data_IF_332302393218
#
_entry.id   IF_332302393218
#
_cell.length_a   1.000
_cell.length_b   1.000
_cell.length_c   1.000
_cell.angle_alpha   90.00
_cell.angle_beta   90.00
_cell.angle_gamma   90.00
#
_symmetry.space_group_name_H-M   'P 1'
#
loop_
_entity.id
_entity.type
_entity.pdbx_description
1 polymer ?
#
# COMPACT_ATOMS: atom_id res chain seq x y z
N UNK A 1 -23.65 -12.12 -0.46
CA UNK A 1 -23.64 -10.62 -1.01
C UNK A 1 -22.46 -10.56 -0.86
N UNK A 2 -20.91 -11.05 -1.55
CA UNK A 2 -19.24 -10.20 -0.81
C UNK A 2 -20.08 -10.15 -2.65
N UNK A 3 -20.20 -9.69 -3.62
CA UNK A 3 -19.46 -8.28 -4.70
C UNK A 3 -18.19 -7.52 -4.41
N UNK A 4 -16.96 -7.93 -5.20
CA UNK A 4 -15.75 -7.39 -4.23
C UNK A 4 -15.55 -5.87 -4.79
N UNK A 5 -16.63 -5.30 -4.41
CA UNK A 5 -16.70 -3.40 -4.69
C UNK A 5 -16.74 -3.28 -3.28
N UNK A 6 -15.47 -2.52 -3.02
CA UNK A 6 -15.24 -2.06 -1.22
C UNK A 6 -16.00 -0.80 -1.25
N UNK A 7 -16.44 -0.39 0.08
CA UNK A 7 -17.40 0.15 0.12
C UNK A 7 -17.18 1.47 -0.60
N UNK A 8 -17.98 2.33 -1.26
CA UNK A 8 -17.82 3.60 -1.75
C UNK A 8 -17.14 4.51 -0.67
N UNK A 9 -15.93 5.51 -1.05
CA UNK A 9 -15.08 6.01 -0.41
C UNK A 9 -16.12 7.61 -0.66
N UNK A 10 -16.30 8.06 0.15
CA UNK A 10 -16.93 9.62 0.69
C UNK A 10 -15.57 10.62 0.56
N UNK A 11 -15.90 11.40 -0.43
CA UNK A 11 -14.52 12.41 -0.18
C UNK A 11 -15.20 13.76 -0.36
N UNK A 12 -14.67 14.75 0.52
CA UNK A 12 -15.00 16.32 1.09
C UNK A 12 -14.29 16.96 0.04
N UNK A 13 -14.23 18.03 -0.37
CA UNK A 13 -13.63 19.34 -0.92
C UNK A 13 -13.71 20.12 0.13
N UNK A 14 -12.70 20.44 0.67
CA UNK A 14 -12.67 21.06 2.32
C UNK A 14 -11.37 22.28 1.46
N UNK A 15 -11.92 23.43 1.51
CA UNK A 15 -11.13 24.99 1.84
C UNK A 15 -10.23 24.99 2.73
N UNK A 16 -8.96 24.58 3.39
CA UNK A 16 -7.63 24.87 4.30
C UNK A 16 -6.72 26.04 4.11
N UNK A 17 -6.35 26.48 5.63
CA UNK A 17 -5.31 26.84 5.60
C UNK A 17 -3.94 26.45 5.52
N UNK A 18 -3.78 25.95 4.78
CA UNK A 18 -2.47 25.18 4.01
C UNK A 18 -0.75 26.33 4.25
N UNK A 19 0.31 25.45 4.21
CA UNK A 19 1.35 25.72 4.13
C UNK A 19 2.13 26.21 3.16
N UNK A 20 3.06 26.93 3.01
CA UNK A 20 3.65 27.28 1.53
C UNK A 20 4.36 25.94 0.87
N UNK A 21 4.76 24.83 1.75
CA UNK A 21 5.59 23.95 1.44
C UNK A 21 4.50 23.18 0.41
N UNK A 22 3.35 22.85 1.34
CA UNK A 22 2.55 22.08 0.77
C UNK A 22 1.72 22.59 -0.94
N UNK A 23 2.09 23.96 -1.11
CA UNK A 23 1.75 24.63 -2.54
C UNK A 23 2.25 24.13 -3.66
N UNK A 24 3.71 23.54 -3.37
CA UNK A 24 4.80 23.16 -4.41
C UNK A 24 4.70 21.80 -4.62
N UNK A 25 3.73 20.96 -4.09
CA UNK A 25 3.23 19.63 -4.71
C UNK A 25 1.77 19.54 -5.10
N UNK A 26 1.97 18.86 -6.27
CA UNK A 26 0.41 18.65 -6.59
C UNK A 26 -0.12 17.03 -6.23
N UNK A 27 0.71 16.21 -5.20
CA UNK A 27 -0.39 15.48 -5.02
C UNK A 27 -1.26 15.90 -3.36
N UNK A 28 -1.88 15.52 -3.30
CA UNK A 28 -3.02 15.64 -2.07
C UNK A 28 -2.44 15.28 -1.00
N UNK A 29 -1.84 14.24 -0.83
CA UNK A 29 -0.92 13.51 0.11
C UNK A 29 -0.17 14.58 0.84
N UNK A 30 0.92 15.77 0.25
CA UNK A 30 1.44 16.50 0.37
C UNK A 30 1.05 18.12 1.19
N UNK A 31 -0.43 18.00 1.48
CA UNK A 31 -1.17 18.84 1.94
C UNK A 31 -0.73 18.82 3.44
N UNK A 32 -0.44 19.91 4.06
CA UNK A 32 0.01 19.89 5.42
C UNK A 32 -0.79 21.34 5.95
N UNK A 33 -0.81 21.69 7.61
CA UNK A 33 -1.56 22.58 7.66
C UNK A 33 -0.48 23.88 7.69
N UNK A 34 -0.90 25.26 8.21
CA UNK A 34 0.03 26.10 8.26
C UNK A 34 0.84 26.24 9.29
N UNK A 35 2.06 27.20 9.77
CA UNK A 35 2.65 27.05 11.31
C UNK A 35 2.15 28.02 11.57
N UNK A 36 1.80 27.96 13.04
CA UNK A 36 1.23 29.36 13.78
C UNK A 36 1.91 30.53 13.44
N UNK A 37 3.18 30.74 13.53
CA UNK A 37 4.32 31.42 12.59
C UNK A 37 3.40 32.19 11.41
N UNK A 38 2.97 31.37 10.54
CA UNK A 38 3.65 30.98 8.94
C UNK A 38 1.76 31.75 8.70
N UNK A 39 1.32 32.75 7.46
CA UNK A 39 0.57 33.45 6.96
C UNK A 39 -0.72 32.09 6.17
N UNK A 40 0.07 31.20 5.63
CA UNK A 40 -0.46 29.77 4.97
C UNK A 40 -1.20 30.74 3.56
N UNK A 41 -2.07 29.62 3.00
CA UNK A 41 -2.99 30.08 2.08
C UNK A 41 -3.88 28.77 1.78
N UNK A 42 -4.99 29.21 1.75
CA UNK A 42 -6.29 28.50 1.51
C UNK A 42 -6.37 28.13 0.24
N UNK A 43 -6.25 26.21 0.60
CA UNK A 43 -6.70 25.41 -1.12
C UNK A 43 -7.59 24.59 -0.12
N UNK A 44 -7.91 24.88 -1.76
CA UNK A 44 -9.47 22.76 -1.68
C UNK A 44 -9.00 21.67 -1.75
N UNK A 45 -8.78 21.41 -0.99
CA UNK A 45 -8.15 19.95 -0.61
C UNK A 45 -9.23 18.77 -0.27
N UNK A 46 -9.33 17.82 -1.06
CA UNK A 46 -9.95 16.72 -1.25
C UNK A 46 -9.86 15.30 0.18
N UNK A 47 -10.60 15.71 0.75
CA UNK A 47 -10.51 14.91 2.04
C UNK A 47 -11.35 13.55 2.23
N UNK A 48 -10.72 12.66 3.06
CA UNK A 48 -12.12 11.67 3.39
C UNK A 48 -12.64 11.71 4.36
N UNK A 49 -14.12 11.78 4.07
CA UNK A 49 -15.44 12.01 5.08
C UNK A 49 -14.68 11.87 6.96
N UNK A 50 -14.02 10.56 6.96
CA UNK A 50 -13.63 10.03 8.52
C UNK A 50 -12.58 11.26 9.49
N UNK A 51 -12.24 12.13 8.24
CA UNK A 51 -10.57 13.10 8.78
C UNK A 51 -11.43 14.41 9.22
N UNK A 52 -12.82 14.52 9.02
CA UNK A 52 -14.02 15.60 9.74
C UNK A 52 -14.02 15.31 10.78
N UNK A 53 -13.30 16.21 11.80
CA UNK A 53 -13.58 16.13 13.45
C UNK A 53 -14.73 17.09 13.87
N UNK A 54 -14.88 18.12 13.07
CA UNK A 54 -16.10 18.64 13.59
C UNK A 54 -17.06 19.50 12.74
N UNK A 55 -18.76 19.43 12.50
CA UNK A 55 -19.38 20.33 12.03
C UNK A 55 -19.58 20.97 12.89
N UNK A 56 -19.66 22.46 12.09
CA UNK A 56 -20.33 23.97 12.66
C UNK A 56 -21.94 24.21 11.81
N UNK A 57 -22.85 24.77 12.84
CA UNK A 57 -24.13 25.34 12.36
C UNK A 57 -23.72 26.61 11.61
N UNK A 58 -22.48 27.42 12.02
CA UNK A 58 -22.11 28.49 11.06
C UNK A 58 -21.91 27.84 9.44
N UNK A 59 -22.70 29.35 8.73
CA UNK A 59 -22.36 29.33 7.35
C UNK A 59 -22.22 30.52 7.03
N UNK A 60 -21.11 30.63 6.02
CA UNK A 60 -20.44 31.57 5.26
C UNK A 60 -20.73 31.45 3.85
N UNK A 61 -20.88 32.92 3.66
CA UNK A 61 -20.91 32.98 1.75
C UNK A 61 -19.33 32.30 1.11
N UNK A 62 -19.30 31.98 0.25
CA UNK A 62 -18.17 31.24 -0.49
C UNK A 62 -18.77 31.94 -1.91
N UNK A 63 -17.57 32.86 -2.24
CA UNK A 63 -17.18 32.98 -3.66
C UNK A 63 -17.69 31.89 -4.84
N UNK A 64 -18.61 32.10 -6.11
CA UNK A 64 -18.76 30.92 -7.11
C UNK A 64 -16.89 30.63 -7.44
N UNK A 65 -16.51 31.40 -7.99
CA UNK A 65 -14.98 30.61 -8.20
C UNK A 65 -13.90 31.33 -7.18
N UNK A 66 -13.25 29.97 -6.57
CA UNK A 66 -12.70 29.74 -5.36
C UNK A 66 -10.85 29.27 -6.24
N UNK A 67 -10.82 29.60 -7.82
CA UNK A 67 -9.45 29.57 -8.34
C UNK A 67 -8.71 30.60 -7.93
N UNK A 68 -9.12 31.88 -7.84
CA UNK A 68 -8.65 32.82 -7.62
C UNK A 68 -7.67 33.18 -6.07
N UNK A 69 -6.66 33.88 -5.84
CA UNK A 69 -6.18 33.28 -4.60
C UNK A 69 -7.13 34.31 -4.02
N UNK A 70 -7.32 35.67 -4.06
CA UNK A 70 -7.99 36.73 -3.25
C UNK A 70 -9.13 36.25 -3.01
N UNK A 71 -9.47 35.44 -3.81
CA UNK A 71 -11.25 34.85 -3.23
C UNK A 71 -11.53 33.67 -2.18
N UNK A 72 -10.30 32.80 -2.36
CA UNK A 72 -9.49 32.04 -1.49
C UNK A 72 -9.40 32.76 0.06
N UNK A 73 -8.84 33.94 0.18
CA UNK A 73 -8.50 34.58 0.85
C UNK A 73 -9.33 35.52 1.37
N UNK A 74 -10.33 35.74 0.67
CA UNK A 74 -11.35 36.66 1.42
C UNK A 74 -12.23 35.01 1.99
N UNK A 75 -12.47 34.11 1.74
CA UNK A 75 -12.99 32.89 3.11
C UNK A 75 -12.40 33.16 4.23
N UNK A 76 -10.97 32.99 4.49
CA UNK A 76 -10.42 33.22 5.42
C UNK A 76 -10.63 34.27 6.39
N UNK A 77 -10.74 35.76 6.02
CA UNK A 77 -11.10 36.68 6.49
C UNK A 77 -12.49 36.54 7.35
N UNK A 78 -13.43 36.13 6.09
CA UNK A 78 -14.75 35.89 7.22
C UNK A 78 -14.68 34.78 8.40
N UNK A 79 -13.78 33.58 7.98
CA UNK A 79 -13.56 32.38 8.58
C UNK A 79 -13.09 33.59 10.26
N UNK A 80 -12.20 34.10 10.17
CA UNK A 80 -11.62 34.59 11.36
C UNK A 80 -12.38 35.60 11.80
N UNK A 81 -13.78 36.34 11.43
CA UNK A 81 -14.02 37.32 11.75
C UNK A 81 -15.31 36.48 12.77
N UNK A 82 -15.39 35.32 12.20
CA UNK A 82 -16.23 34.45 12.83
C UNK A 82 -15.97 34.12 14.39
N UNK A 83 -14.46 33.33 13.78
CA UNK A 83 -13.64 33.38 15.49
C UNK A 83 -13.40 34.37 16.65
N UNK A 84 -13.53 35.52 15.44
CA UNK A 84 -13.70 36.66 16.75
C UNK A 84 -14.83 36.77 17.53
N UNK A 85 -15.90 36.45 16.82
CA UNK A 85 -17.04 36.85 17.33
C UNK A 85 -17.41 35.38 18.39
N UNK A 86 -16.99 34.18 18.36
CA UNK A 86 -16.99 33.56 19.06
C UNK A 86 -15.43 32.91 20.11
N UNK A 87 -15.63 34.01 20.62
CA UNK A 87 -13.80 33.84 21.51
C UNK A 87 -13.87 32.53 21.88
N UNK A 88 -15.05 32.14 22.51
CA UNK A 88 -15.19 30.73 23.86
C UNK A 88 -15.63 29.39 22.09
N UNK A 89 -15.20 29.68 21.07
CA UNK A 89 -15.79 28.45 20.34
C UNK A 89 -16.58 28.11 19.20
N UNK A 90 -16.47 28.56 18.31
CA UNK A 90 -17.66 27.95 17.12
C UNK A 90 -18.63 27.50 17.56
N UNK A 91 -20.11 27.70 17.68
CA UNK A 91 -20.97 26.39 17.64
C UNK A 91 -20.80 25.30 16.78
N UNK A 92 -20.48 24.23 17.42
CA UNK A 92 -21.18 22.94 16.73
C UNK A 92 -22.10 22.87 16.58
N UNK A 93 -22.75 21.45 15.80
CA UNK A 93 -23.67 20.67 15.20
C UNK A 93 -24.17 19.53 17.19
N UNK A 94 -24.79 20.06 17.57
CA UNK A 94 -25.24 18.35 18.18
C UNK A 94 -25.39 17.28 17.26
N UNK A 95 -24.74 16.04 17.87
CA UNK A 95 -24.79 15.16 17.43
C UNK A 95 -26.33 14.03 17.05
N UNK A 96 -26.72 14.52 18.18
CA UNK A 96 -28.13 13.89 18.42
C UNK A 96 -29.44 14.70 17.75
N UNK A 97 -29.43 15.87 18.52
CA UNK A 97 -30.37 16.91 18.18
C UNK A 97 -30.30 17.75 16.87
N UNK A 98 -29.18 18.35 16.45
CA UNK A 98 -28.94 18.80 15.13
C UNK A 98 -28.81 17.94 13.95
N UNK A 99 -27.67 16.75 14.16
CA UNK A 99 -27.20 15.94 13.17
C UNK A 99 -28.57 14.26 13.23
N UNK A 100 -29.76 13.95 13.80
CA UNK A 100 -30.24 12.92 14.40
C UNK A 100 -30.03 11.46 14.12
N UNK A 101 -28.49 11.97 14.55
CA UNK A 101 -27.77 10.42 14.76
C UNK A 101 -28.28 9.66 15.84
N UNK A 102 -29.67 8.64 15.72
CA UNK A 102 -30.23 7.95 16.59
C UNK A 102 -29.26 6.38 17.28
N UNK A 103 -27.96 6.27 16.84
CA UNK A 103 -27.29 5.36 17.52
C UNK A 103 -27.12 5.06 18.92
N UNK A 104 -27.25 3.92 19.39
CA UNK A 104 -27.06 4.00 20.99
C UNK A 104 -25.77 3.44 21.53
N UNK A 105 -24.94 3.10 20.57
CA UNK A 105 -23.60 3.58 21.42
C UNK A 105 -23.09 4.55 21.30
N UNK A 106 -23.81 6.17 20.27
CA UNK A 106 -23.50 7.14 20.29
C UNK A 106 -23.62 7.73 22.20
N UNK A 107 -25.14 8.10 22.31
CA UNK A 107 -25.90 7.39 23.11
C UNK A 107 -25.06 7.02 24.53
N UNK A 108 -24.58 6.37 24.53
CA UNK A 108 -24.25 5.55 26.10
C UNK A 108 -22.20 6.24 26.16
N UNK A 109 -21.88 6.24 24.82
CA UNK A 109 -20.78 7.69 24.51
C UNK A 109 -20.76 8.99 25.27
N UNK A 110 -21.83 9.27 24.58
CA UNK A 110 -22.06 10.85 25.18
C UNK A 110 -22.23 10.65 27.18
N UNK A 111 -23.07 10.06 27.54
CA UNK A 111 -23.67 9.53 28.57
C UNK A 111 -22.07 9.55 29.94
N UNK A 112 -21.11 8.80 29.07
CA UNK A 112 -20.12 8.60 29.58
C UNK A 112 -19.20 9.88 29.92
N UNK A 113 -19.13 10.58 28.28
CA UNK A 113 -18.29 11.95 28.51
C UNK A 113 -18.78 12.94 29.67
N UNK A 114 -20.20 12.98 30.06
CA UNK A 114 -20.75 13.65 30.76
C UNK A 114 -20.61 13.30 32.34
N UNK A 115 -20.97 12.14 33.09
CA UNK A 115 -20.00 11.81 34.03
C UNK A 115 -18.46 11.55 33.99
N UNK A 116 -17.41 11.90 33.03
CA UNK A 116 -16.09 11.99 33.52
C UNK A 116 -16.14 13.67 33.48
N UNK A 117 -16.98 14.58 32.88
CA UNK A 117 -16.65 15.80 32.99
C UNK A 117 -17.32 16.31 34.52
N UNK A 118 -18.54 15.81 34.93
CA UNK A 118 -18.99 15.98 36.41
C UNK A 118 -17.61 15.06 37.38
N UNK A 119 -16.31 14.13 37.41
CA UNK A 119 -15.76 13.86 38.02
C UNK A 119 -14.37 14.95 38.24
N UNK A 120 -14.79 15.23 37.10
CA UNK A 120 -13.48 16.35 36.55
C UNK A 120 -13.60 17.64 37.19
N UNK A 121 -14.86 17.57 37.08
CA UNK A 121 -15.14 19.63 38.11
C UNK A 121 -15.28 19.20 39.46
N UNK A 122 -15.64 17.96 39.91
CA UNK A 122 -15.85 17.47 41.40
C UNK A 122 -14.11 16.93 42.00
N UNK A 123 -12.95 16.45 41.16
CA UNK A 123 -11.93 17.03 41.44
C UNK A 123 -11.40 18.16 42.32
N UNK A 124 -10.53 18.03 43.54
CA UNK A 124 -10.33 18.79 43.87
C UNK A 124 -8.87 20.07 43.37
N UNK A 125 -8.27 19.07 42.60
CA UNK A 125 -7.19 19.29 41.35
C UNK A 125 -7.73 19.87 40.37
N UNK A 126 -8.99 20.27 40.36
CA UNK A 126 -9.58 21.15 38.68
C UNK A 126 -9.14 22.71 39.44
N UNK A 127 -9.84 22.90 40.38
CA UNK A 127 -9.54 24.55 40.69
C UNK A 127 -8.73 24.67 41.74
N UNK A 128 -7.08 23.89 41.46
CA UNK A 128 -5.78 24.07 42.23
C UNK A 128 -5.16 24.89 41.19
N UNK A 129 -4.36 25.82 41.91
CA UNK A 129 -4.03 26.90 40.73
C UNK A 129 -2.15 26.35 40.72
N UNK A 130 -1.80 25.33 41.03
CA UNK A 130 -0.50 24.18 40.93
C UNK A 130 -1.15 23.47 39.73
N UNK A 131 -2.58 23.52 39.43
CA UNK A 131 -2.71 21.71 38.30
C UNK A 131 -1.77 21.93 37.27
N UNK A 132 -1.80 22.56 36.76
CA UNK A 132 -0.50 22.74 35.57
C UNK A 132 0.84 22.11 35.66
N UNK A 133 1.30 22.47 36.54
CA UNK A 133 2.44 22.09 37.23
C UNK A 133 2.45 20.53 37.53
N UNK A 134 1.77 20.30 38.22
CA UNK A 134 1.24 19.19 38.52
C UNK A 134 0.69 18.20 37.67
N UNK A 135 -0.08 18.22 36.82
CA UNK A 135 -0.44 17.54 35.83
C UNK A 135 0.80 17.33 34.96
N UNK A 136 1.61 18.61 33.83
CA UNK A 136 2.98 18.20 33.82
C UNK A 136 3.63 17.34 34.45
N UNK A 137 4.02 17.39 35.43
CA UNK A 137 5.02 16.20 36.06
C UNK A 137 4.18 14.79 36.07
N UNK A 138 2.93 14.56 36.40
CA UNK A 138 2.18 13.25 36.34
C UNK A 138 2.50 13.03 34.40
N UNK A 139 1.97 14.00 33.43
CA UNK A 139 2.62 13.38 32.25
C UNK A 139 3.69 13.00 32.12
N UNK A 140 4.91 13.74 32.23
CA UNK A 140 6.00 13.23 32.42
C UNK A 140 6.43 11.90 32.96
N UNK A 141 5.87 11.57 34.28
CA UNK A 141 5.98 10.32 34.61
C UNK A 141 5.60 9.17 34.01
N UNK A 142 4.47 9.71 33.44
CA UNK A 142 3.72 8.48 32.24
C UNK A 142 4.05 8.57 31.25
N UNK A 143 5.33 8.68 30.84
CA UNK A 143 5.77 9.20 29.79
C UNK A 143 6.55 7.96 30.16
N UNK A 144 7.81 8.42 30.96
CA UNK A 144 8.46 7.61 31.66
C UNK A 144 8.16 6.13 32.09
N UNK A 145 7.38 6.01 32.23
CA UNK A 145 6.85 4.94 32.95
C UNK A 145 6.36 3.66 31.30
N UNK A 146 5.59 4.81 30.18
CA UNK A 146 5.63 4.10 28.80
C UNK A 146 7.05 3.54 28.57
N UNK A 147 8.01 4.59 28.39
CA UNK A 147 9.52 4.40 27.85
C UNK A 147 10.13 3.37 28.63
N UNK A 148 9.94 3.04 29.93
CA UNK A 148 10.45 1.82 31.01
C UNK A 148 9.30 0.50 30.36
N UNK A 149 8.35 0.49 30.46
CA UNK A 149 8.41 -0.16 29.85
C UNK A 149 8.17 -0.84 28.18
N UNK A 150 8.51 -0.12 27.37
CA UNK A 150 8.91 -0.10 26.08
C UNK A 150 10.20 -0.73 25.88
N UNK A 151 11.24 -0.41 26.70
CA UNK A 151 12.88 -0.53 27.10
C UNK A 151 12.59 -2.48 27.23
N UNK A 152 11.87 -2.14 28.40
CA UNK A 152 11.79 -3.86 29.11
C UNK A 152 10.82 -4.89 27.84
N UNK A 153 10.32 -4.52 27.27
CA UNK A 153 9.84 -5.24 26.11
C UNK A 153 10.88 -5.31 24.75
N UNK A 154 11.60 -4.35 24.69
CA UNK A 154 12.98 -4.38 23.65
C UNK A 154 14.19 -5.33 24.16
N UNK A 155 13.88 -5.60 25.44
CA UNK A 155 15.31 -6.06 26.10
C UNK A 155 15.17 -7.43 26.16
N UNK A 156 13.53 -8.05 26.35
CA UNK A 156 12.95 -9.08 26.29
C UNK A 156 13.03 -9.63 24.75
N UNK A 157 12.72 -8.80 23.74
CA UNK A 157 12.86 -9.08 22.48
C UNK A 157 14.47 -9.33 21.94
N UNK A 158 15.29 -8.82 22.54
CA UNK A 158 16.74 -9.13 22.24
C UNK A 158 17.38 -10.32 22.87
N UNK A 159 16.62 -10.84 23.92
CA UNK A 159 17.20 -11.76 24.51
C UNK A 159 16.55 -13.43 24.38
N UNK A 160 15.48 -12.96 23.09
CA UNK A 160 15.12 -14.14 22.16
C UNK A 160 15.52 -14.13 20.95
N UNK A 161 16.09 -15.32 20.43
CA UNK A 161 16.81 -15.20 19.02
C UNK A 161 15.24 -15.06 17.99
N UNK A 162 15.10 -13.44 17.80
CA UNK A 162 14.24 -12.73 17.06
C UNK A 162 13.27 -13.75 15.31
N UNK A 163 14.03 -14.35 14.73
CA UNK A 163 14.22 -15.33 13.79
C UNK A 163 13.85 -16.51 13.97
N UNK A 164 13.98 -17.13 15.08
CA UNK A 164 13.66 -18.65 15.01
C UNK A 164 12.10 -18.53 15.31
N UNK A 165 11.36 -17.80 15.67
CA UNK A 165 9.46 -18.20 15.31
C UNK A 165 9.20 -18.11 14.00
N UNK A 166 10.05 -16.95 13.25
CA UNK A 166 9.75 -16.86 11.69
C UNK A 166 10.09 -18.22 11.12
N UNK A 167 11.08 -18.54 11.65
CA UNK A 167 11.85 -19.76 11.04
C UNK A 167 11.01 -20.87 10.89
N UNK A 168 10.63 -20.80 12.01
CA UNK A 168 9.32 -22.26 12.14
C UNK A 168 7.87 -21.81 11.63
N UNK A 169 7.92 -20.74 11.53
CA UNK A 169 6.12 -20.44 10.97
C UNK A 169 6.72 -21.25 9.31
N UNK A 170 7.54 -20.08 8.79
CA UNK A 170 8.21 -20.69 7.45
C UNK A 170 8.16 -21.95 6.74
N UNK A 171 9.03 -22.89 7.96
CA UNK A 171 9.33 -23.87 7.84
C UNK A 171 7.84 -24.59 7.58
N UNK A 172 6.92 -24.25 8.42
CA UNK A 172 5.32 -24.88 8.45
C UNK A 172 4.67 -24.74 6.85
N UNK A 173 4.85 -23.57 6.39
CA UNK A 173 4.76 -23.48 4.91
C UNK A 173 5.18 -24.27 4.31
N UNK A 174 6.52 -24.03 3.94
CA UNK A 174 7.31 -25.25 3.17
C UNK A 174 6.92 -26.69 3.46
N UNK A 175 6.94 -26.98 4.49
CA UNK A 175 6.23 -28.46 4.66
C UNK A 175 4.78 -28.54 4.13
N UNK A 176 3.79 -27.86 4.49
CA UNK A 176 2.70 -28.07 3.72
C UNK A 176 2.20 -27.70 2.38
N UNK A 177 3.60 -26.93 1.47
CA UNK A 177 3.18 -26.33 -0.08
C UNK A 177 4.19 -28.04 -0.18
N UNK A 178 5.13 -28.77 0.44
CA UNK A 178 5.67 -29.81 -0.49
C UNK A 178 6.99 -29.65 -0.82
N UNK A 179 7.40 -28.14 -0.82
CA UNK A 179 8.65 -27.58 -0.41
C UNK A 179 9.77 -28.78 -0.07
N UNK A 180 9.01 -29.29 0.95
CA UNK A 180 10.49 -30.01 1.81
C UNK A 180 9.53 -30.96 2.80
N UNK A 181 10.11 -32.39 3.32
CA UNK A 181 9.57 -32.85 4.29
C UNK A 181 9.01 -32.50 5.63
N UNK A 182 8.47 -33.13 6.26
CA UNK A 182 8.26 -33.20 7.68
C UNK A 182 9.58 -33.48 8.62
N UNK A 183 10.68 -34.02 8.43
CA UNK A 183 11.97 -34.19 8.84
C UNK A 183 12.95 -33.08 8.31
N UNK A 184 12.28 -32.05 7.61
CA UNK A 184 13.35 -30.44 7.11
C UNK A 184 14.47 -31.43 5.97
N UNK A 185 13.49 -32.52 5.29
CA UNK A 185 14.46 -32.68 3.64
C UNK A 185 13.66 -32.06 3.00
N UNK A 186 14.90 -31.48 2.04
CA UNK A 186 14.59 -31.32 0.81
C UNK A 186 14.05 -31.62 -0.50
N UNK A 187 12.66 -31.39 -0.77
CA UNK A 187 12.15 -32.12 -1.77
C UNK A 187 12.28 -31.85 -3.46
N UNK A 188 11.71 -32.16 -4.72
CA UNK A 188 12.08 -31.50 -5.35
C UNK A 188 11.65 -30.72 -5.89
N UNK A 189 10.29 -30.14 -5.50
CA UNK A 189 9.71 -28.78 -5.32
C UNK A 189 11.22 -27.77 -4.80
N UNK A 190 11.35 -27.74 -3.62
CA UNK A 190 12.46 -27.42 -2.42
C UNK A 190 13.88 -26.99 -3.74
N UNK A 191 13.96 -28.02 -4.70
CA UNK A 191 15.74 -27.78 -4.98
C UNK A 191 14.72 -26.62 -5.92
N UNK A 192 13.90 -26.96 -6.76
CA UNK A 192 13.66 -25.78 -7.82
C UNK A 192 13.41 -24.54 -7.69
N UNK A 193 12.62 -24.54 -6.81
CA UNK A 193 13.00 -23.16 -6.33
C UNK A 193 14.56 -22.30 -5.27
N UNK A 194 15.16 -23.13 -5.58
CA UNK A 194 16.24 -22.81 -5.16
C UNK A 194 17.34 -21.95 -6.48
N UNK A 195 16.55 -22.47 -7.56
CA UNK A 195 17.12 -21.70 -8.83
C UNK A 195 16.69 -20.51 -9.15
N UNK A 196 15.88 -19.88 -8.70
CA UNK A 196 14.78 -18.54 -8.38
C UNK A 196 15.03 -17.94 -7.39
N UNK A 197 15.68 -16.61 -7.40
CA UNK A 197 16.59 -15.43 -6.75
C UNK A 197 16.14 -14.39 -7.14
N UNK A 198 15.52 -14.15 -8.15
CA UNK A 198 15.51 -12.47 -8.66
C UNK A 198 13.70 -12.20 -7.87
N UNK A 199 13.30 -13.36 -7.97
CA UNK A 199 11.37 -13.33 -7.83
C UNK A 199 11.05 -14.16 -6.55
N UNK A 200 9.45 -14.06 -6.39
CA UNK A 200 9.27 -15.26 -5.43
C UNK A 200 9.02 -16.24 -6.13
N UNK A 201 10.16 -16.99 -5.29
CA UNK A 201 10.44 -18.05 -5.82
C UNK A 201 9.25 -19.73 -5.46
N UNK A 202 8.44 -19.31 -4.21
CA UNK A 202 7.60 -20.09 -3.75
C UNK A 202 6.44 -20.01 -5.13
N UNK A 203 5.88 -19.09 -5.26
CA UNK A 203 4.71 -18.83 -6.24
C UNK A 203 5.18 -19.00 -7.46
N UNK A 204 6.39 -18.89 -7.73
CA UNK A 204 6.79 -19.63 -9.36
C UNK A 204 6.69 -21.26 -9.78
N UNK A 205 7.65 -21.48 -8.56
CA UNK A 205 7.76 -23.01 -8.59
C UNK A 205 6.30 -23.80 -8.23
N UNK A 206 4.80 -23.32 -7.81
CA UNK A 206 3.98 -23.71 -7.33
C UNK A 206 3.38 -23.36 -8.59
N UNK A 207 3.42 -22.38 -9.39
CA UNK A 207 2.81 -22.16 -10.76
C UNK A 207 3.23 -23.31 -12.03
N UNK A 208 4.94 -22.98 -12.06
CA UNK A 208 5.74 -24.67 -12.47
C UNK A 208 4.94 -26.48 -12.54
N UNK A 209 4.79 -26.34 -11.15
CA UNK A 209 4.34 -27.85 -10.59
C UNK A 209 2.45 -27.62 -10.99
N UNK A 210 1.69 -26.66 -10.53
CA UNK A 210 0.58 -26.92 -11.37
C UNK A 210 0.49 -26.66 -12.68
N UNK A 211 1.46 -26.74 -13.76
CA UNK A 211 1.27 -26.84 -15.01
C UNK A 211 0.73 -25.65 -15.76
N UNK A 212 0.75 -24.54 -15.02
CA UNK A 212 0.20 -23.34 -15.92
C UNK A 212 1.30 -23.01 -16.87
N UNK A 213 2.43 -22.79 -16.96
CA UNK A 213 3.09 -22.76 -17.94
C UNK A 213 3.36 -23.55 -18.69
N UNK A 214 3.02 -24.75 -19.12
CA UNK A 214 2.82 -25.81 -20.17
C UNK A 214 1.91 -25.27 -21.50
N UNK A 215 0.53 -25.01 -21.00
CA UNK A 215 -0.71 -24.37 -22.06
C UNK A 215 0.12 -22.75 -22.47
N UNK A 216 1.03 -22.26 -21.90
CA UNK A 216 1.14 -20.92 -22.67
C UNK A 216 2.47 -20.64 -23.49
N UNK A 217 2.18 -19.54 -24.59
CA UNK A 217 2.89 -19.68 -25.14
C UNK A 217 4.48 -18.88 -24.77
N UNK A 218 5.41 -18.86 -25.54
CA UNK A 218 6.70 -18.32 -25.21
C UNK A 218 6.20 -16.64 -24.45
N UNK A 219 5.53 -16.19 -25.46
CA UNK A 219 4.81 -14.67 -25.12
C UNK A 219 4.55 -14.64 -23.81
N UNK A 220 3.44 -14.98 -24.06
CA UNK A 220 2.58 -15.61 -22.53
C UNK A 220 3.15 -15.37 -21.36
N UNK A 221 4.30 -16.71 -21.59
CA UNK A 221 4.97 -17.06 -20.40
C UNK A 221 5.50 -15.84 -19.94
N UNK A 222 6.36 -15.08 -20.84
CA UNK A 222 7.24 -13.95 -20.40
C UNK A 222 6.43 -12.62 -20.05
N UNK A 223 5.45 -12.48 -20.42
CA UNK A 223 4.66 -11.05 -19.87
C UNK A 223 3.97 -11.81 -18.47
N UNK A 224 3.67 -12.57 -18.45
CA UNK A 224 3.51 -13.13 -17.29
C UNK A 224 4.67 -13.19 -16.02
N UNK A 225 5.35 -13.22 -16.71
CA UNK A 225 6.64 -13.29 -15.80
C UNK A 225 7.13 -11.58 -15.43
N UNK A 226 6.59 -11.01 -16.09
CA UNK A 226 7.03 -9.09 -15.80
C UNK A 226 5.95 -8.83 -14.61
N UNK A 227 5.04 -9.42 -14.15
CA UNK A 227 4.40 -9.33 -13.04
C UNK A 227 5.58 -9.38 -11.31
N UNK A 228 6.28 -10.12 -12.01
CA UNK A 228 7.14 -10.46 -10.65
C UNK A 228 7.92 -9.48 -10.56
N UNK A 229 8.38 -8.75 -11.66
CA UNK A 229 9.89 -8.25 -11.34
C UNK A 229 9.45 -6.85 -11.47
N UNK A 230 8.78 -6.50 -12.28
CA UNK A 230 7.94 -4.79 -11.94
C UNK A 230 7.28 -4.58 -10.98
N UNK A 231 8.40 -3.59 -10.34
CA UNK A 231 8.28 -3.10 -8.99
C UNK A 231 7.42 -1.08 -8.88
N UNK A 232 7.28 -0.54 -10.06
CA UNK A 232 7.20 0.83 -10.13
C UNK A 232 5.27 1.01 -9.76
N UNK A 233 4.73 1.99 -9.70
CA UNK A 233 4.06 2.28 -9.28
C UNK A 233 3.81 2.82 -10.72
N UNK A 234 2.78 2.36 -11.36
CA UNK A 234 1.59 3.27 -12.43
C UNK A 234 0.34 3.30 -12.09
N UNK A 235 -0.08 4.17 -12.28
CA UNK A 235 -1.44 5.08 -12.32
C UNK A 235 -2.87 4.39 -13.26
N UNK A 236 -2.21 3.57 -14.38
CA UNK A 236 -3.29 3.19 -14.81
C UNK A 236 -2.93 1.83 -15.25
N UNK A 237 -4.40 1.20 -14.90
CA UNK A 237 -4.08 -0.51 -14.78
C UNK A 237 -4.63 -0.18 -16.71
N UNK A 238 -3.36 -1.28 -16.98
CA UNK A 238 -3.90 -1.99 -18.94
C UNK A 238 -5.07 -2.50 -18.81
N UNK A 239 -6.04 -2.18 -19.78
CA UNK A 239 -6.78 -3.30 -20.23
C UNK A 239 -6.33 -4.35 -21.42
N UNK A 240 -5.92 -5.34 -19.81
CA UNK A 240 -5.79 -6.72 -20.84
C UNK A 240 -5.94 -7.38 -21.69
N UNK A 241 -5.72 -8.02 -22.49
CA UNK A 241 -6.55 -8.62 -23.28
C UNK A 241 -6.99 -9.95 -23.08
N UNK A 242 -7.76 -10.56 -23.39
CA UNK A 242 -8.66 -12.10 -23.09
C UNK A 242 -7.43 -12.95 -22.53
N UNK A 243 -6.36 -12.75 -23.66
CA UNK A 243 -5.51 -13.91 -23.70
C UNK A 243 -4.48 -14.09 -22.80
N UNK A 244 -3.80 -12.61 -21.88
CA UNK A 244 -3.22 -12.68 -20.75
C UNK A 244 -4.19 -12.44 -19.25
N UNK A 245 -5.37 -11.68 -19.53
CA UNK A 245 -6.29 -11.83 -18.58
C UNK A 245 -6.49 -13.32 -17.75
N UNK A 246 -6.51 -14.35 -18.78
CA UNK A 246 -6.83 -15.99 -17.95
C UNK A 246 -5.30 -16.43 -17.07
N UNK A 247 -3.94 -16.49 -17.51
CA UNK A 247 -3.20 -16.29 -17.11
C UNK A 247 -2.79 -15.63 -15.89
N UNK A 248 -3.08 -14.31 -15.80
CA UNK A 248 -3.40 -13.47 -14.57
C UNK A 248 -4.26 -13.77 -13.29
N UNK A 249 -4.74 -14.21 -13.90
CA UNK A 249 -6.54 -14.79 -12.61
C UNK A 249 -5.74 -16.39 -12.33
N UNK A 250 -4.84 -16.80 -12.88
CA UNK A 250 -4.63 -18.24 -12.28
C UNK A 250 -3.47 -18.24 -11.47
N UNK A 251 -2.08 -17.49 -11.96
CA UNK A 251 -1.26 -16.87 -10.80
C UNK A 251 -1.97 -15.77 -9.53
N UNK A 252 -2.72 -15.17 -9.60
CA UNK A 252 -3.60 -14.54 -8.33
C UNK A 252 -4.31 -15.82 -7.56
N UNK A 253 -4.79 -16.66 -7.86
CA UNK A 253 -5.36 -17.85 -7.65
C UNK A 253 -4.26 -18.71 -6.71
N UNK A 254 -3.17 -18.84 -7.54
CA UNK A 254 -1.64 -19.36 -6.58
C UNK A 254 -1.64 -18.88 -5.51
N UNK A 255 -1.62 -17.25 -5.67
CA UNK A 255 -0.91 -16.50 -4.75
C UNK A 255 -1.58 -16.43 -4.11
N UNK A 256 -3.28 -16.26 -4.28
CA UNK A 256 -4.32 -16.03 -2.82
C UNK A 256 -3.87 -17.70 -2.07
N UNK A 257 -3.42 -18.63 -2.39
CA UNK A 257 -3.41 -19.88 -2.03
C UNK A 257 -2.35 -19.84 -1.01
N UNK A 258 -1.28 -19.21 -1.49
CA UNK A 258 0.17 -19.47 -0.98
C UNK A 258 0.01 -18.18 0.73
N UNK A 259 -0.55 -16.99 0.78
CA UNK A 259 -1.11 -16.27 1.41
C UNK A 259 -2.02 -16.72 2.66
N UNK A 260 -3.29 -17.59 1.58
CA UNK A 260 -3.95 -18.22 3.13
C UNK A 260 -2.88 -19.60 4.09
N UNK A 261 -2.41 -20.33 3.18
CA UNK A 261 -1.15 -20.85 3.67
C UNK A 261 -0.96 -20.67 4.86
N UNK A 262 0.33 -19.70 4.73
CA UNK A 262 1.27 -18.29 5.22
C UNK A 262 0.38 -17.81 6.17
N UNK A 263 -0.63 -17.13 6.22
CA UNK A 263 -1.10 -16.83 7.36
C UNK A 263 -1.99 -18.13 8.03
N UNK A 264 -2.48 -19.24 7.55
CA UNK A 264 -2.38 -20.49 8.61
C UNK A 264 -1.43 -21.15 9.42
N UNK A 265 -0.52 -20.65 8.84
CA UNK A 265 1.14 -21.13 9.74
C UNK A 265 1.50 -20.05 10.39
N UNK A 266 0.86 -18.95 10.64
CA UNK A 266 0.83 -17.67 12.04
C UNK A 266 1.97 -17.17 11.31
N UNK A 267 1.90 -16.69 9.25
CA UNK A 267 2.99 -15.45 9.39
C UNK A 267 1.94 -14.02 9.02
N UNK A 268 2.85 -12.77 9.64
CA UNK A 268 2.34 -11.93 9.23
C UNK A 268 2.53 -11.53 8.10
N UNK A 269 1.48 -11.99 7.09
CA UNK A 269 0.90 -11.58 5.62
C UNK A 269 -0.53 -11.21 5.66
N UNK A 270 -0.75 -9.94 4.92
CA UNK A 270 -1.65 -9.66 4.24
C UNK A 270 -2.21 -9.77 3.19
N UNK A 271 -3.22 -10.63 2.94
CA UNK A 271 -3.97 -10.98 1.32
C UNK A 271 -3.65 -10.39 0.20
N UNK A 272 -4.28 -9.21 0.39
CA UNK A 272 -4.69 -7.82 -0.44
C UNK A 272 -2.68 -7.36 -0.48
N UNK A 273 -2.00 -7.10 0.11
CA UNK A 273 -1.11 -6.66 0.54
C UNK A 273 -0.37 -7.40 -0.51
N UNK A 274 -0.09 -8.32 -0.25
CA UNK A 274 0.66 -9.90 -0.37
C UNK A 274 0.69 -9.75 -2.30
N UNK A 275 -1.24 -10.16 -2.75
CA UNK A 275 -1.60 -10.19 -4.09
C UNK A 275 -1.04 -8.93 -4.99
N UNK A 276 -1.07 -7.85 -4.22
CA UNK A 276 -0.88 -6.19 -4.71
C UNK A 276 0.78 -6.04 -4.84
N UNK A 277 1.71 -7.08 -4.92
CA UNK A 277 2.82 -6.91 -4.83
C UNK A 277 3.29 -7.19 -6.73
N UNK A 278 2.47 -8.24 -6.86
CA UNK A 278 2.70 -9.20 -8.43
C UNK A 278 1.89 -7.66 -9.32
N UNK A 279 2.80 -7.08 -10.19
CA UNK A 279 2.02 -5.91 -10.72
C UNK A 279 1.50 -6.25 -12.27
N UNK A 280 0.56 -6.36 -12.91
CA UNK A 280 0.16 -6.84 -14.21
C UNK A 280 0.37 -5.57 -14.76
N UNK A 281 1.34 -3.86 -14.50
CA UNK A 281 1.08 -3.26 -15.37
C UNK A 281 1.87 -2.71 -16.80
N UNK A 282 3.09 -4.02 -16.83
CA UNK A 282 3.91 -4.02 -18.11
C UNK A 282 3.06 -5.52 -18.52
N UNK A 283 2.44 -5.69 -18.14
CA UNK A 283 1.95 -7.40 -18.83
C UNK A 283 1.97 -7.28 -20.68
N UNK A 284 1.09 -6.29 -21.22
CA UNK A 284 1.04 -6.06 -22.45
C UNK A 284 1.83 -5.71 -23.01
N UNK A 285 2.27 -4.56 -22.62
CA UNK A 285 4.37 -4.18 -23.17
C UNK A 285 5.45 -5.11 -23.53
N UNK A 286 5.09 -5.73 -22.23
CA UNK A 286 6.53 -6.81 -22.37
C UNK A 286 5.80 -8.21 -23.57
N UNK A 287 4.53 -8.60 -23.55
CA UNK A 287 3.74 -9.28 -24.62
C UNK A 287 3.70 -8.70 -26.33
N UNK A 288 3.34 -7.49 -26.41
CA UNK A 288 4.31 -6.82 -27.78
C UNK A 288 5.54 -6.48 -28.00
N UNK A 289 6.41 -6.58 -27.15
CA UNK A 289 7.47 -6.71 -27.24
C UNK A 289 8.05 -7.88 -27.71
N UNK A 290 7.59 -9.51 -27.24
CA UNK A 290 8.01 -10.32 -27.40
C UNK A 290 7.60 -10.57 -28.55
N UNK A 291 6.25 -10.18 -29.20
CA UNK A 291 5.60 -10.53 -30.33
C UNK A 291 6.90 -9.75 -31.85
N UNK A 292 7.37 -8.80 -31.53
CA UNK A 292 8.61 -8.26 -32.43
C UNK A 292 8.07 -7.00 -32.73
N UNK A 293 7.51 -6.15 -31.85
CA UNK A 293 7.47 -4.94 -31.89
C UNK A 293 8.00 -3.85 -32.03
N UNK A 294 8.17 -2.73 -32.41
CA UNK A 294 9.30 -1.39 -32.24
C UNK A 294 9.49 -0.90 -30.40
N UNK A 295 10.28 -0.15 -30.46
CA UNK A 295 10.37 0.01 -28.41
C UNK A 295 10.08 1.23 -28.69
N UNK A 296 9.93 1.97 -29.79
CA UNK A 296 9.34 3.12 -29.60
C UNK A 296 7.82 2.73 -29.95
N UNK A 297 6.82 1.73 -30.06
CA UNK A 297 5.53 1.41 -30.32
C UNK A 297 4.58 0.89 -28.72
N UNK A 298 5.95 0.40 -27.98
CA UNK A 298 5.76 -0.42 -26.85
C UNK A 298 5.86 0.85 -25.51
N UNK A 299 6.42 2.03 -25.70
CA UNK A 299 6.78 3.14 -25.11
C UNK A 299 5.06 4.13 -25.23
N UNK A 300 4.43 3.61 -26.27
CA UNK A 300 3.14 4.60 -26.26
C UNK A 300 1.83 4.40 -26.13
N UNK A 301 2.08 2.51 -25.03
CA UNK A 301 1.11 1.46 -24.71
C UNK A 301 1.21 1.95 -23.21
N UNK A 302 1.72 2.92 -22.63
CA UNK A 302 2.11 2.74 -21.02
C UNK A 302 2.81 4.31 -20.60
N UNK A 303 1.91 4.53 -19.41
CA UNK A 303 2.75 5.86 -18.89
C UNK A 303 4.08 6.01 -18.07
N UNK A 304 4.39 4.56 -18.16
CA UNK A 304 6.01 4.57 -17.54
C UNK A 304 7.04 4.72 -18.18
N UNK A 305 7.71 5.73 -17.43
CA UNK A 305 9.21 5.64 -18.22
C UNK A 305 9.70 4.98 -19.13
N UNK A 306 10.80 5.25 -20.05
CA UNK A 306 11.26 4.22 -20.88
C UNK A 306 12.38 3.29 -20.24
N UNK A 307 13.19 4.36 -19.23
CA UNK A 307 14.30 3.67 -18.24
C UNK A 307 13.82 2.75 -17.31
N UNK A 308 12.81 3.07 -17.26
CA UNK A 308 11.85 1.74 -16.14
C UNK A 308 11.32 0.62 -16.80
N UNK A 309 11.00 0.53 -18.68
CA UNK A 309 10.92 -0.73 -18.93
C UNK A 309 12.34 -1.21 -19.22
N UNK A 310 12.96 -0.62 -19.41
CA UNK A 310 14.37 -1.57 -19.85
C UNK A 310 14.69 -2.58 -18.66
N UNK A 311 14.82 -1.31 -17.54
CA UNK A 311 14.85 -1.84 -16.14
C UNK A 311 14.26 -3.36 -15.84
N UNK A 312 12.84 -3.26 -16.53
CA UNK A 312 11.97 -3.96 -15.95
C UNK A 312 12.47 -5.30 -16.94
N UNK A 313 12.42 -5.11 -18.43
CA UNK A 313 13.03 -6.08 -19.26
C UNK A 313 14.30 -6.91 -19.27
N UNK A 314 15.28 -6.10 -18.58
CA UNK A 314 16.73 -6.67 -18.01
C UNK A 314 16.52 -7.82 -16.57
N UNK A 315 15.85 -7.09 -15.74
CA UNK A 315 15.28 -8.52 -14.82
C UNK A 315 14.59 -9.10 -15.16
N UNK A 316 13.88 -9.22 -15.89
CA UNK A 316 12.82 -10.25 -16.66
C UNK A 316 14.05 -11.31 -17.07
N UNK A 317 14.71 -10.67 -18.30
CA UNK A 317 16.03 -11.49 -18.33
C UNK A 317 16.44 -12.47 -17.56
N UNK A 318 16.65 -11.75 -16.61
CA UNK A 318 17.31 -13.01 -15.49
C UNK A 318 16.46 -14.20 -15.17
N UNK A 319 15.47 -13.15 -14.23
CA UNK A 319 14.35 -14.73 -14.16
C UNK A 319 14.06 -15.41 -15.35
N UNK A 320 13.76 -15.25 -16.25
CA UNK A 320 13.68 -16.38 -17.75
C UNK A 320 14.73 -17.21 -17.20
N UNK A 321 16.43 -16.45 -17.13
CA UNK A 321 17.23 -17.34 -17.27
C UNK A 321 16.72 -18.53 -15.74
N UNK A 322 17.07 -18.08 -14.55
CA UNK A 322 16.43 -18.70 -13.67
C UNK A 322 15.19 -19.59 -13.90
N UNK A 323 14.37 -19.49 -14.52
CA UNK A 323 13.18 -20.56 -15.05
C UNK A 323 14.16 -21.04 -15.70
N UNK A 324 14.53 -21.13 -16.55
CA UNK A 324 15.42 -21.92 -17.65
C UNK A 324 16.21 -23.20 -16.93
N UNK A 325 17.16 -22.76 -15.94
CA UNK A 325 17.70 -23.48 -14.61
C UNK A 325 16.67 -24.80 -13.88
N UNK A 326 15.53 -23.88 -13.22
CA UNK A 326 14.18 -24.76 -12.43
C UNK A 326 13.80 -25.66 -13.49
N UNK A 327 13.69 -25.39 -14.65
CA UNK A 327 12.56 -26.42 -15.95
C UNK A 327 13.67 -27.11 -15.71
N UNK A 328 15.21 -27.19 -16.16
CA UNK A 328 15.96 -28.23 -16.51
C UNK A 328 16.13 -29.33 -14.93
N UNK A 329 16.12 -28.60 -13.92
CA UNK A 329 16.28 -29.03 -12.44
C UNK A 329 15.05 -30.14 -12.35
N UNK A 330 13.68 -30.02 -12.71
CA UNK A 330 12.37 -30.67 -12.97
C UNK A 330 13.04 -31.99 -14.19
N UNK A 331 13.40 -31.85 -15.13
CA UNK A 331 13.82 -32.43 -16.02
C UNK A 331 12.60 -32.33 -17.15
N UNK A 332 12.24 -31.09 -17.57
CA UNK A 332 10.96 -30.65 -18.03
C UNK A 332 11.89 -29.91 -19.54
N UNK A 333 12.13 -30.07 -20.63
CA UNK A 333 12.88 -29.82 -22.02
C UNK A 333 12.20 -28.88 -22.50
N UNK A 334 10.43 -29.36 -22.08
CA UNK A 334 9.40 -28.20 -23.16
C UNK A 334 9.63 -26.81 -22.73
N UNK A 335 9.73 -27.04 -21.45
CA UNK A 335 9.74 -25.68 -20.38
C UNK A 335 10.62 -24.99 -20.88
N UNK A 336 12.21 -25.70 -20.39
CA UNK A 336 13.26 -24.93 -20.44
C UNK A 336 13.25 -25.00 -21.78
N UNK A 337 12.83 -24.81 -23.39
CA UNK A 337 13.06 -24.76 -24.32
C UNK A 337 12.15 -23.02 -24.22
N UNK A 338 10.82 -23.15 -23.73
CA UNK A 338 9.69 -22.15 -23.89
C UNK A 338 10.36 -20.95 -23.23
N UNK A 339 10.89 -21.00 -22.01
CA UNK A 339 11.61 -19.93 -21.05
C UNK A 339 12.50 -19.89 -22.02
N UNK A 340 13.43 -20.55 -22.63
CA UNK A 340 14.85 -20.14 -23.64
C UNK A 340 14.55 -19.45 -24.65
N UNK A 341 13.50 -19.19 -25.77
CA UNK A 341 12.72 -18.70 -26.50
C UNK A 341 12.11 -17.54 -25.83
N UNK A 342 11.66 -17.36 -24.80
CA UNK A 342 10.89 -15.96 -24.38
C UNK A 342 12.06 -14.99 -24.06
N UNK A 343 13.53 -15.87 -23.62
CA UNK A 343 15.24 -14.86 -23.75
C UNK A 343 14.85 -13.70 -24.70
N UNK A 344 15.08 -14.69 -26.12
CA UNK A 344 15.73 -14.51 -27.81
C UNK A 344 14.59 -13.76 -28.32
N UNK A 345 13.20 -13.85 -27.91
CA UNK A 345 12.10 -12.91 -28.25
C UNK A 345 12.15 -11.44 -27.67
N UNK A 346 12.97 -11.15 -25.97
CA UNK A 346 13.13 -10.07 -25.28
C UNK A 346 14.31 -9.80 -25.37
N UNK A 347 15.46 -10.20 -25.93
CA UNK A 347 16.75 -9.84 -25.61
C UNK A 347 17.19 -9.20 -26.89
N UNK A 348 16.66 -8.15 -27.75
CA UNK A 348 16.73 -7.07 -28.97
C UNK A 348 17.11 -6.29 -28.67
N UNK A 349 17.98 -5.47 -29.78
CA UNK A 349 18.21 -3.95 -29.64
C UNK A 349 18.20 -2.83 -28.20
N UNK A 350 17.71 -1.61 -28.70
CA UNK A 350 18.06 -0.83 -27.33
C UNK A 350 18.14 -1.18 -26.56
N UNK A 351 17.15 -2.61 -26.14
CA UNK A 351 17.19 -2.82 -24.70
C UNK A 351 18.20 -3.21 -24.01
N UNK A 352 18.91 -4.06 -24.74
CA UNK A 352 20.02 -4.87 -24.39
C UNK A 352 21.66 -4.47 -24.82
N UNK A 353 21.50 -3.04 -25.26
CA UNK A 353 22.80 -2.50 -25.87
C UNK A 353 23.46 -2.23 -24.63
N UNK A 354 24.69 -2.75 -24.66
CA UNK A 354 25.81 -2.70 -23.88
C UNK A 354 26.31 -1.19 -23.96
N UNK A 355 26.83 -0.73 -22.68
CA UNK A 355 27.78 0.67 -22.43
C UNK A 355 28.71 0.37 -23.65
N UNK A 356 28.79 2.00 -24.39
CA UNK A 356 30.31 1.70 -25.65
C UNK A 356 31.05 2.02 -24.56
N UNK A 357 31.01 1.73 -22.96
CA UNK A 357 32.55 1.61 -22.17
C UNK A 357 32.30 0.46 -21.59
N UNK A 358 32.72 -0.62 -22.55
CA UNK A 358 32.93 -2.11 -21.64
C UNK A 358 35.14 -2.30 -21.66
#
# INVERSE_FOLDING_TARGET
PNSGELDPLYVVEVLLRCSKESLKNSATEAAKPAKPDEKGEMQVVPVLVHLLSAISSVRLYIPKDLRPVDNRQSVLKSIQEVQKRFPDGVPLLDPIDDMGIQDQGLKKVIQKVEAFEHRMYSHPLHNDPNLETVYTLCEKKAQIAVDIKSAKRELKKARTVLQMDELKCRKRVLRRLGFATSSDVIEMKGRVACEISSADELLLTEMMFNGLFNDLSAEQATALLSCFVFQENSSEMPKLTEQLAGPLRQMQECAKRIAKVSAEAKLEIDEETYLSSFKPHLMDVVYTWATGATFAHICKMTDVFEGSIIRCMRRLEELLRQMCQAAKAIGNTELENKFAEGITKIKRDIVFAASLYL
#
